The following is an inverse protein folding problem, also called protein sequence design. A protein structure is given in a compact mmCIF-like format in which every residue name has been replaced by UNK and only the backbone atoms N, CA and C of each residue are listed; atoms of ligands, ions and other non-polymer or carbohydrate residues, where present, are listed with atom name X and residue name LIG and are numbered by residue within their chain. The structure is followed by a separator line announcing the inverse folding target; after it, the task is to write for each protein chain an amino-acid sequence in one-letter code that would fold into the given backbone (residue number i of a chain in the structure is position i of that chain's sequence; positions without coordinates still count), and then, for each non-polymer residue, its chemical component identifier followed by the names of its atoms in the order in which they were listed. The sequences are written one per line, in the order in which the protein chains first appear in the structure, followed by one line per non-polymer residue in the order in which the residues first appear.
data_IF_270713465798
#
_entry.id   IF_270713465798
#
_cell.length_a   1.000
_cell.length_b   1.000
_cell.length_c   1.000
_cell.angle_alpha   90.00
_cell.angle_beta   90.00
_cell.angle_gamma   90.00
#
_symmetry.space_group_name_H-M   'P 1'
#
loop_
_entity.id
_entity.type
_entity.pdbx_description
1 polymer ?
#
# COMPACT_ATOMS: atom_id res chain seq x y z
N UNK A 1 -10.55 7.37 -16.10
CA UNK A 1 -10.43 6.35 -14.95
C UNK A 1 -9.56 5.14 -15.33
N UNK A 2 -9.54 4.68 -14.02
CA UNK A 2 -8.65 3.34 -13.86
C UNK A 2 -9.90 2.52 -12.93
N UNK A 3 -9.76 1.33 -13.30
CA UNK A 3 -10.87 0.22 -12.88
C UNK A 3 -10.37 -0.56 -12.27
N UNK A 4 -10.57 -1.16 -10.64
CA UNK A 4 -10.25 -2.39 -9.93
C UNK A 4 -11.12 -3.18 -10.19
N UNK A 5 -12.20 -3.14 -10.96
CA UNK A 5 -13.18 -4.12 -10.76
C UNK A 5 -13.54 -4.37 -12.17
N UNK A 6 -12.45 -5.01 -13.30
CA UNK A 6 -12.72 -5.56 -14.43
C UNK A 6 -12.55 -7.22 -14.28
N UNK A 7 -12.39 -7.90 -13.25
CA UNK A 7 -12.20 -8.99 -13.13
C UNK A 7 -11.13 -9.23 -12.44
N UNK A 8 -10.90 -10.66 -12.42
CA UNK A 8 -10.14 -11.10 -11.28
C UNK A 8 -8.13 -10.90 -11.17
N UNK A 9 -8.10 -10.05 -12.66
CA UNK A 9 -6.65 -9.16 -12.60
C UNK A 9 -7.05 -7.73 -12.52
N UNK A 10 -7.68 -7.33 -11.67
CA UNK A 10 -8.05 -6.50 -11.40
C UNK A 10 -8.20 -6.07 -9.72
N UNK A 11 -7.99 -5.10 -8.92
CA UNK A 11 -8.29 -4.66 -7.72
C UNK A 11 -7.82 -3.42 -7.29
N UNK A 12 -8.59 -2.71 -5.74
CA UNK A 12 -8.09 -1.64 -5.48
C UNK A 12 -7.44 -1.89 -4.44
N UNK A 13 -6.55 -0.69 -3.50
CA UNK A 13 -5.88 -1.06 -1.90
C UNK A 13 -5.47 0.02 -1.67
N UNK A 14 -5.09 0.26 -0.67
CA UNK A 14 -4.18 1.24 0.16
C UNK A 14 -3.26 0.51 0.92
N UNK A 15 -2.27 1.30 0.71
CA UNK A 15 -0.85 0.70 1.76
C UNK A 15 -0.17 2.08 2.19
N UNK A 16 0.39 1.52 3.44
CA UNK A 16 1.71 1.72 3.78
C UNK A 16 3.41 1.61 3.86
N UNK A 17 3.93 2.20 3.60
CA UNK A 17 5.33 2.02 2.94
C UNK A 17 6.12 1.03 4.32
N UNK A 18 5.63 1.87 5.77
CA UNK A 18 5.48 1.11 7.07
C UNK A 18 4.20 0.63 7.59
N UNK A 19 4.51 0.01 9.14
CA UNK A 19 3.31 -0.05 9.96
C UNK A 19 2.86 1.22 10.69
N UNK A 20 2.10 2.10 10.72
CA UNK A 20 2.03 3.35 11.18
C UNK A 20 1.50 3.24 12.42
N UNK A 21 1.12 2.02 13.15
CA UNK A 21 0.92 1.34 14.58
C UNK A 21 2.26 1.42 15.05
N UNK A 22 2.82 0.16 14.96
CA UNK A 22 4.27 0.22 15.30
C UNK A 22 5.33 0.76 15.01
N UNK A 23 5.55 1.15 13.64
CA UNK A 23 6.68 1.92 12.70
C UNK A 23 7.39 0.44 12.59
N UNK A 24 7.17 -0.39 12.68
CA UNK A 24 8.00 -1.81 11.89
C UNK A 24 7.93 -1.89 10.29
N UNK A 25 9.30 -2.16 10.04
CA UNK A 25 9.29 -1.83 8.27
C UNK A 25 8.77 -3.44 7.60
N UNK A 26 7.73 -3.35 7.77
CA UNK A 26 6.80 -3.97 7.01
C UNK A 26 5.94 -3.59 5.73
N UNK A 27 5.78 -3.84 4.91
CA UNK A 27 4.77 -3.70 3.92
C UNK A 27 3.20 -3.84 4.41
N UNK A 28 2.71 -2.50 5.01
CA UNK A 28 1.28 -2.65 5.50
C UNK A 28 0.53 -2.25 4.23
N UNK A 29 -0.63 -2.47 4.86
CA UNK A 29 -2.12 -2.42 4.12
C UNK A 29 -3.12 -3.23 3.96
N UNK A 30 -4.21 -2.93 2.83
CA UNK A 30 -5.02 -3.91 2.79
C UNK A 30 -5.42 -3.56 1.32
N UNK A 31 -5.86 -4.97 0.98
CA UNK A 31 -6.50 -4.73 -0.62
C UNK A 31 -8.17 -5.40 -0.78
N UNK A 32 -8.69 -5.65 -2.11
CA UNK A 32 -9.42 -6.49 -2.45
C UNK A 32 -9.67 -6.11 -4.60
N UNK A 33 -9.52 -7.78 -4.89
CA UNK A 33 -10.19 -8.30 -6.14
C UNK A 33 -11.03 -7.80 -6.50
N UNK A 34 -10.94 -7.35 -7.50
CA UNK A 34 -12.42 -7.54 -8.73
C UNK A 34 -13.24 -6.06 -8.03
N UNK A 35 -12.46 -4.88 -7.55
CA UNK A 35 -13.77 -4.06 -6.74
C UNK A 35 -12.71 -2.80 -6.87
N UNK A 36 -13.66 -1.74 -6.62
CA UNK A 36 -12.86 -0.71 -6.25
C UNK A 36 -12.71 0.09 -5.17
N UNK A 37 -12.31 1.60 -5.15
CA UNK A 37 -11.68 1.91 -3.62
C UNK A 37 -12.57 2.26 -2.77
N UNK A 38 -14.04 2.55 -3.13
CA UNK A 38 -15.52 2.33 -2.30
C UNK A 38 -15.31 1.39 -1.23
N UNK A 39 -15.37 -0.16 -2.04
CA UNK A 39 -15.43 -1.35 -1.06
C UNK A 39 -14.51 -1.69 -0.28
N UNK A 40 -12.77 -1.04 -0.50
CA UNK A 40 -12.02 -1.30 0.52
C UNK A 40 -12.38 -0.25 1.56
N UNK A 41 -12.85 0.57 1.48
CA UNK A 41 -13.25 1.47 2.55
C UNK A 41 -14.65 0.92 3.14
N UNK A 42 -15.65 0.77 2.19
CA UNK A 42 -16.87 0.63 2.63
C UNK A 42 -17.24 -0.61 4.13
N UNK A 43 -16.70 -1.59 3.83
CA UNK A 43 -16.84 -2.26 5.05
C UNK A 43 -17.33 -3.48 4.64
N UNK A 44 -18.07 -3.41 3.53
CA UNK A 44 -19.14 -4.95 3.02
C UNK A 44 -18.20 -5.84 3.11
N UNK A 45 -16.98 -6.18 2.09
CA UNK A 45 -16.05 -6.99 2.16
C UNK A 45 -15.35 -6.44 2.94
N UNK A 46 -14.63 -8.21 3.20
CA UNK A 46 -13.28 -8.06 4.20
C UNK A 46 -11.68 -7.89 3.37
N UNK A 47 -10.95 -7.05 3.61
CA UNK A 47 -10.38 -6.82 2.78
C UNK A 47 -8.75 -7.63 3.04
N UNK A 48 -8.24 -7.93 2.36
CA UNK A 48 -7.17 -9.13 2.50
C UNK A 48 -5.65 -8.03 2.92
N UNK A 49 -4.63 -8.44 3.86
CA UNK A 49 -3.82 -7.84 3.87
C UNK A 49 -2.82 -7.51 2.80
N UNK A 50 -1.95 -6.40 2.20
CA UNK A 50 -1.22 -5.95 0.71
C UNK A 50 0.13 -6.86 0.76
N UNK A 51 0.51 -7.41 1.54
CA UNK A 51 1.51 -8.39 0.97
C UNK A 51 0.60 -10.19 0.77
N UNK A 52 -0.45 -10.26 0.90
CA UNK A 52 -1.24 -11.23 0.56
C UNK A 52 -1.46 -11.70 -0.96
N UNK A 53 -1.42 -10.16 -1.89
CA UNK A 53 -1.96 -9.95 -3.03
C UNK A 53 -0.59 -10.81 -4.55
N UNK A 54 0.45 -10.99 -3.51
CA UNK A 54 1.61 -12.17 -4.16
C UNK A 54 0.29 -13.74 -4.40
N UNK A 55 -0.44 -14.12 -3.98
CA UNK A 55 -1.39 -15.17 -4.25
C UNK A 55 -2.62 -14.82 -4.96
N UNK A 56 -2.52 -13.64 -5.57
CA UNK A 56 -3.45 -13.09 -6.64
C UNK A 56 -2.54 -12.80 -7.88
N UNK A 57 -1.94 -11.32 -7.44
CA UNK A 57 -1.25 -10.62 -8.37
C UNK A 57 0.41 -10.84 -8.30
N UNK A 58 0.76 -11.42 -8.76
CA UNK A 58 2.87 -11.46 -7.92
C UNK A 58 3.35 -10.54 -8.49
N UNK A 59 3.12 -9.96 -10.27
CA UNK A 59 4.17 -9.26 -10.62
C UNK A 59 3.28 -8.12 -9.81
N UNK A 60 2.50 -7.51 -9.72
CA UNK A 60 1.58 -6.37 -9.17
C UNK A 60 2.22 -6.28 -7.75
N UNK A 61 2.64 -7.46 -6.82
CA UNK A 61 3.19 -6.88 -5.71
C UNK A 61 4.69 -6.22 -5.98
N UNK A 62 5.82 -6.93 -6.98
CA UNK A 62 6.84 -6.74 -7.17
C UNK A 62 6.79 -5.25 -7.45
N UNK A 63 6.28 -4.69 -8.68
CA UNK A 63 6.08 -2.92 -8.55
C UNK A 63 5.53 -2.59 -7.37
N UNK A 64 4.55 -2.92 -6.87
CA UNK A 64 4.14 -1.86 -5.66
C UNK A 64 5.72 -1.58 -4.39
N UNK A 65 6.39 -3.03 -4.47
CA UNK A 65 7.25 -3.15 -3.48
C UNK A 65 8.35 -2.19 -4.21
N UNK A 66 8.62 -1.96 -5.37
CA UNK A 66 9.40 -1.07 -6.27
C UNK A 66 9.03 0.42 -5.80
N UNK A 67 7.91 0.61 -5.82
CA UNK A 67 6.92 1.72 -5.79
C UNK A 67 6.93 2.79 -4.62
N UNK A 68 6.77 1.55 -3.52
CA UNK A 68 6.99 1.65 -2.05
C UNK A 68 8.42 1.99 -1.78
N UNK A 69 9.24 1.22 -2.01
CA UNK A 69 10.53 1.72 -1.89
C UNK A 69 11.30 3.67 -2.48
N UNK A 70 10.65 3.51 -3.48
CA UNK A 70 10.83 4.79 -3.87
C UNK A 70 10.30 5.91 -3.58
N UNK A 71 8.91 5.81 -3.10
CA UNK A 71 7.92 6.70 -2.27
C UNK A 71 8.69 7.48 -1.18
N UNK A 72 9.12 5.99 -0.64
CA UNK A 72 9.82 6.12 0.67
C UNK A 72 10.94 7.24 1.17
N UNK A 73 11.94 6.49 -0.51
CA UNK A 73 13.03 7.53 -0.63
C UNK A 73 13.43 8.90 -1.00
N UNK A 74 12.15 9.10 -1.83
CA UNK A 74 11.95 10.11 -2.06
C UNK A 74 11.29 11.18 -0.99
N UNK A 75 10.28 11.02 -0.65
CA UNK A 75 9.75 11.60 0.54
C UNK A 75 10.43 11.48 2.03
N UNK A 76 11.67 10.70 1.91
CA UNK A 76 12.15 10.62 3.35
C UNK A 76 11.14 10.52 4.51
N UNK A 77 9.76 9.89 4.54
CA UNK A 77 9.15 10.07 5.08
C UNK A 77 7.83 8.92 4.91
N UNK A 78 7.29 8.34 6.05
CA UNK A 78 6.32 7.13 5.68
C UNK A 78 5.34 7.32 4.59
N UNK A 79 4.88 6.73 3.74
CA UNK A 79 3.87 7.42 2.82
C UNK A 79 2.99 6.23 3.03
N UNK A 80 1.44 7.04 3.44
CA UNK A 80 0.23 6.05 2.65
C UNK A 80 0.17 6.73 1.12
N UNK A 81 -0.50 5.50 0.79
CA UNK A 81 -0.84 5.83 -0.60
C UNK A 81 -1.97 4.82 -1.19
N UNK A 82 -2.63 5.40 -2.46
CA UNK A 82 -3.92 4.44 -2.36
C UNK A 82 -3.12 4.30 -4.18
N UNK A 83 -3.42 2.55 -4.63
CA UNK A 83 -3.18 2.25 -5.74
C UNK A 83 -4.76 1.33 -6.40
N UNK A 84 -4.83 1.47 -7.84
CA UNK A 84 -5.65 0.23 -8.64
C UNK A 84 -4.65 -0.61 -9.34
N UNK A 85 -4.81 -1.94 -9.44
CA UNK A 85 -4.86 -2.48 -10.44
C UNK A 85 -5.60 -2.47 -11.49
N UNK A 86 -5.35 -2.82 -12.61
CA UNK A 86 -6.30 -3.05 -14.23
C UNK A 86 -5.49 -3.66 -15.02
N UNK A 87 -6.12 -5.23 -14.55
CA UNK A 87 -5.82 -6.44 -15.69
C UNK A 87 -4.01 -6.14 -15.87
N UNK A 88 -3.58 -6.05 -14.72
CA UNK A 88 -2.32 -6.55 -14.30
C UNK A 88 -1.45 -5.20 -14.26
N UNK A 89 -2.00 -4.17 -14.45
CA UNK A 89 -0.96 -2.80 -14.65
C UNK A 89 -1.21 -2.28 -13.43
N UNK A 90 -0.48 -1.53 -12.58
CA UNK A 90 -0.38 -0.91 -11.57
C UNK A 90 -0.01 0.35 -11.88
N UNK A 91 -1.65 1.44 -10.76
CA UNK A 91 -1.47 2.59 -10.68
C UNK A 91 -1.76 3.10 -9.97
N UNK A 92 -0.79 4.52 -9.79
CA UNK A 92 -1.13 5.18 -8.78
C UNK A 92 -1.98 6.35 -8.18
N UNK A 93 -2.62 6.17 -7.59
CA UNK A 93 -3.63 7.28 -7.28
C UNK A 93 -3.73 8.20 -6.95
N UNK A 94 -3.08 7.84 -5.17
CA UNK A 94 -2.65 9.05 -4.26
C UNK A 94 -1.15 8.71 -3.18
N UNK A 95 -0.72 9.16 -2.73
CA UNK A 95 0.42 9.45 -1.93
C UNK A 95 0.35 10.45 -1.29
N UNK A 96 0.50 10.16 0.06
CA UNK A 96 0.64 11.15 1.38
C UNK A 96 1.56 11.08 2.34
N UNK A 97 1.97 11.53 3.28
CA UNK A 97 2.61 11.51 4.50
C UNK A 97 1.68 10.60 5.36
N UNK A 98 2.12 9.37 5.78
CA UNK A 98 0.85 8.90 6.40
C UNK A 98 0.87 9.23 7.75
N UNK A 99 -0.44 9.28 8.02
CA UNK A 99 -0.69 9.65 9.41
C UNK A 99 -0.04 8.20 10.39
N UNK A 100 0.59 8.29 11.68
CA UNK A 100 1.13 7.37 12.67
C UNK A 100 0.59 7.62 14.42
N UNK A 101 0.93 6.54 14.74
CA UNK A 101 1.21 6.60 16.35
C UNK A 101 2.47 6.87 16.76
N UNK A 102 2.67 7.88 17.94
CA UNK A 102 3.79 8.33 18.47
C UNK A 102 5.26 7.30 18.46
N UNK A 103 4.67 5.97 18.53
CA UNK A 103 5.37 4.94 19.01
C UNK A 103 5.98 4.81 17.59
N UNK A 104 4.94 4.42 16.19
CA UNK A 104 5.85 4.70 15.25
C UNK A 104 6.53 5.65 14.51
N UNK A 105 6.05 6.95 14.78
CA UNK A 105 6.53 7.82 14.64
C UNK A 105 8.22 8.35 15.24
N UNK A 106 8.77 7.87 16.32
CA UNK A 106 9.96 7.69 16.97
C UNK A 106 10.72 6.63 16.27
N UNK A 107 9.88 5.15 16.02
CA UNK A 107 10.56 4.20 15.58
C UNK A 107 11.21 4.26 14.26
N UNK A 108 10.62 4.52 13.27
CA UNK A 108 10.83 5.08 11.78
C UNK A 108 11.97 6.07 12.00
N UNK A 109 11.70 7.18 12.58
CA UNK A 109 12.54 8.57 12.52
C UNK A 109 14.16 7.88 12.59
N UNK A 110 14.18 7.15 14.01
CA UNK A 110 15.24 6.49 14.86
C UNK A 110 15.90 5.13 13.43
N UNK A 111 14.95 4.56 12.66
CA UNK A 111 15.81 3.98 11.44
C UNK A 111 15.92 4.55 10.34
N UNK A 112 14.79 5.71 10.05
CA UNK A 112 15.85 6.55 8.85
C UNK A 112 16.90 6.75 8.65
N UNK A 113 17.41 7.03 10.21
CA UNK A 113 19.10 7.89 10.61
C UNK A 113 19.75 6.53 10.21
N UNK A 114 19.41 5.44 10.95
CA UNK A 114 20.58 4.49 10.30
C UNK A 114 20.84 3.85 8.99
N UNK A 115 19.42 3.92 8.23
CA UNK A 115 19.35 3.30 6.88
C UNK A 115 20.16 4.58 6.02
N UNK A 116 20.79 5.29 6.71
CA UNK A 116 21.54 6.37 5.73
C UNK A 116 22.58 6.20 5.45
#
# INVERSE_FOLDING_TARGET
MVFGNTGVNSGSGVAFTRDPATGEKVFYGEFLINAQGEDVVGGVRTPEPVADLKKHLPKALVELERIRHALEAHFKDVQDFEFTIQDGKVFMLQTRNGKRTGVAAVKFACDMVREK
#
